data_IF_297410603525
#
_entry.id   IF_297410603525
#
_cell.length_a   1.000
_cell.length_b   1.000
_cell.length_c   1.000
_cell.angle_alpha   90.00
_cell.angle_beta   90.00
_cell.angle_gamma   90.00
#
_symmetry.space_group_name_H-M   'P 1'
#
loop_
_entity.id
_entity.type
_entity.pdbx_description
1 polymer ?
#
# COMPACT_ATOMS: atom_id res chain seq x y z
N UNK A 1 -52.42 2.86 -7.92
CA UNK A 1 -52.82 2.10 -7.47
C UNK A 1 -52.18 0.83 -8.18
N UNK A 2 -52.13 -0.02 -6.94
CA UNK A 2 -51.21 -1.70 -6.74
C UNK A 2 -51.57 -2.52 -7.95
N UNK A 3 -51.04 -3.45 -8.72
CA UNK A 3 -51.37 -4.64 -9.12
C UNK A 3 -50.46 -5.83 -8.45
N UNK A 4 -51.47 -7.37 -8.08
CA UNK A 4 -50.70 -7.71 -6.86
C UNK A 4 -49.85 -9.40 -7.25
N UNK A 5 -49.03 -9.78 -6.22
CA UNK A 5 -48.73 -10.97 -6.48
C UNK A 5 -49.56 -11.88 -6.31
N UNK A 6 -49.26 -13.14 -6.75
CA UNK A 6 -49.75 -14.48 -6.90
C UNK A 6 -50.60 -15.31 -7.68
N UNK A 7 -50.77 -16.71 -8.18
CA UNK A 7 -49.78 -18.02 -7.84
C UNK A 7 -49.65 -18.87 -9.38
N UNK A 8 -48.96 -19.56 -9.11
CA UNK A 8 -49.20 -20.61 -8.67
C UNK A 8 -48.53 -21.94 -9.21
N UNK A 9 -47.47 -22.58 -8.81
CA UNK A 9 -47.57 -24.57 -9.16
C UNK A 9 -45.95 -25.14 -8.86
N UNK A 10 -45.82 -26.28 -8.90
CA UNK A 10 -44.97 -26.85 -7.67
C UNK A 10 -43.80 -28.23 -8.13
N UNK A 11 -43.35 -28.87 -7.15
CA UNK A 11 -43.13 -29.71 -7.60
C UNK A 11 -41.61 -29.98 -7.15
N UNK A 12 -41.02 -30.37 -6.16
CA UNK A 12 -39.41 -29.95 -6.16
C UNK A 12 -38.35 -31.33 -7.07
N UNK A 13 -37.30 -30.47 -7.76
CA UNK A 13 -36.08 -31.45 -7.89
C UNK A 13 -35.01 -30.00 -7.48
N UNK A 14 -33.91 -30.24 -6.34
CA UNK A 14 -33.29 -29.79 -5.12
C UNK A 14 -32.27 -29.71 -6.50
N UNK A 15 -31.30 -28.93 -6.85
CA UNK A 15 -30.61 -28.88 -8.06
C UNK A 15 -29.15 -27.67 -7.90
N UNK A 16 -29.61 -26.89 -7.63
CA UNK A 16 -28.52 -25.60 -7.00
C UNK A 16 -27.62 -25.14 -5.79
N UNK A 17 -26.59 -24.48 -5.50
CA UNK A 17 -26.12 -24.18 -4.13
C UNK A 17 -26.73 -23.07 -3.62
N UNK A 18 -27.84 -22.58 -3.78
CA UNK A 18 -28.93 -21.51 -3.45
C UNK A 18 -29.41 -22.01 -2.39
N UNK A 19 -29.71 -23.24 -2.26
CA UNK A 19 -30.35 -24.14 -0.49
C UNK A 19 -29.21 -23.91 0.71
N UNK A 20 -28.54 -22.94 0.75
CA UNK A 20 -27.71 -22.73 1.72
C UNK A 20 -28.87 -21.58 2.39
N UNK A 21 -29.89 -21.78 3.02
CA UNK A 21 -30.42 -20.74 3.99
C UNK A 21 -28.89 -20.34 4.88
N UNK A 22 -28.27 -19.32 4.69
CA UNK A 22 -27.10 -18.43 5.93
C UNK A 22 -28.58 -17.14 6.03
N UNK A 23 -29.08 -17.37 7.22
CA UNK A 23 -30.08 -16.88 7.69
C UNK A 23 -29.17 -15.50 8.45
N UNK A 24 -28.73 -14.21 7.90
CA UNK A 24 -27.48 -13.21 8.32
C UNK A 24 -28.84 -12.20 8.89
N UNK A 25 -29.09 -12.66 10.52
CA UNK A 25 -29.43 -11.76 11.17
C UNK A 25 -28.46 -10.66 11.60
N UNK A 26 -28.94 -9.15 10.83
CA UNK A 26 -27.80 -8.25 11.45
C UNK A 26 -27.90 -8.20 13.02
N UNK A 27 -26.84 -8.06 13.93
CA UNK A 27 -26.76 -7.35 15.11
C UNK A 27 -26.58 -5.81 15.05
N UNK A 28 -27.79 -5.71 15.92
CA UNK A 28 -27.72 -4.16 15.95
C UNK A 28 -26.22 -3.33 16.15
N UNK A 29 -25.83 -3.18 15.39
CA UNK A 29 -24.55 -2.07 15.47
C UNK A 29 -24.06 -1.33 16.43
N UNK A 30 -23.70 -1.45 17.83
CA UNK A 30 -23.43 0.01 18.59
C UNK A 30 -22.52 1.01 18.00
N UNK A 31 -23.31 1.98 17.43
CA UNK A 31 -22.16 3.32 17.01
C UNK A 31 -21.11 3.71 18.04
N UNK A 32 -21.66 3.33 19.25
CA UNK A 32 -20.40 4.64 20.84
C UNK A 32 -19.71 3.06 20.93
N UNK A 33 -19.32 1.78 20.85
CA UNK A 33 -18.35 1.26 20.91
C UNK A 33 -16.99 0.94 19.87
N UNK A 34 -17.12 1.65 18.79
CA UNK A 34 -16.25 2.20 17.66
C UNK A 34 -15.66 3.89 18.69
N UNK A 35 -14.55 3.68 19.73
CA UNK A 35 -14.14 4.44 20.20
C UNK A 35 -12.69 4.48 19.15
N UNK A 36 -12.62 5.34 17.94
CA UNK A 36 -12.39 5.61 16.89
C UNK A 36 -10.56 5.24 17.30
N UNK A 37 -9.78 4.26 17.15
CA UNK A 37 -8.36 4.09 16.96
C UNK A 37 -7.90 4.32 15.91
N UNK A 38 -7.60 5.59 15.73
CA UNK A 38 -7.00 6.70 14.89
C UNK A 38 -5.33 6.92 14.87
N UNK A 39 -5.35 5.65 14.39
CA UNK A 39 -3.49 5.17 13.43
C UNK A 39 -2.73 6.69 13.09
N UNK A 40 -1.52 6.61 13.02
CA UNK A 40 -0.93 7.65 12.50
C UNK A 40 -0.62 7.63 10.94
N UNK A 41 -1.36 8.37 9.96
CA UNK A 41 -1.16 8.06 8.86
C UNK A 41 0.30 8.61 8.14
N UNK A 42 0.15 9.40 6.46
CA UNK A 42 1.83 9.43 6.07
C UNK A 42 2.13 10.21 6.97
N UNK A 43 3.56 10.55 6.66
CA UNK A 43 4.98 11.59 7.08
C UNK A 43 5.01 12.35 5.50
N UNK A 44 4.70 13.92 5.85
CA UNK A 44 5.52 14.66 5.23
C UNK A 44 6.54 15.50 5.83
N UNK A 45 7.72 15.62 5.02
CA UNK A 45 8.87 16.34 5.40
C UNK A 45 8.81 17.50 5.72
N UNK A 46 9.20 18.66 6.70
CA UNK A 46 9.20 19.73 6.55
C UNK A 46 10.18 20.33 5.42
N UNK A 47 9.24 21.25 5.03
CA UNK A 47 10.01 21.53 3.12
C UNK A 47 11.28 22.57 3.94
N UNK A 48 12.38 22.71 3.06
CA UNK A 48 13.09 24.11 3.28
C UNK A 48 12.67 24.84 2.43
N UNK A 49 12.81 26.17 2.87
CA UNK A 49 12.10 27.17 2.05
C UNK A 49 13.42 27.89 1.24
N UNK A 50 12.92 27.47 -0.15
CA UNK A 50 13.98 28.07 -1.27
C UNK A 50 13.83 28.04 -2.63
N UNK A 51 15.16 28.65 -3.45
CA UNK A 51 14.74 28.52 -5.04
C UNK A 51 16.34 27.64 -5.10
N UNK A 52 15.85 26.34 -5.81
CA UNK A 52 16.99 25.04 -5.53
C UNK A 52 16.93 24.75 -7.35
N UNK A 53 18.05 24.85 -7.45
CA UNK A 53 18.20 24.08 -8.73
C UNK A 53 18.86 22.56 -9.32
N UNK A 54 18.67 22.15 -10.00
CA UNK A 54 19.18 20.46 -10.24
C UNK A 54 18.48 19.93 -8.75
N UNK A 55 17.04 19.87 -8.79
CA UNK A 55 16.58 18.81 -8.04
C UNK A 55 16.02 17.56 -8.74
N UNK A 56 16.34 16.45 -7.88
CA UNK A 56 15.84 15.32 -8.47
C UNK A 56 14.76 14.38 -7.86
N UNK A 57 13.65 14.13 -8.20
CA UNK A 57 12.55 13.49 -7.68
C UNK A 57 12.82 12.00 -7.47
N UNK A 58 12.43 11.48 -5.87
CA UNK A 58 12.63 9.93 -6.18
C UNK A 58 11.62 9.52 -5.82
N UNK A 59 11.08 8.17 -6.21
CA UNK A 59 9.19 8.10 -6.02
C UNK A 59 9.50 6.36 -5.44
N UNK A 60 8.68 5.94 -4.64
CA UNK A 60 8.59 4.94 -4.33
C UNK A 60 7.87 4.16 -5.58
N UNK A 61 7.74 3.22 -6.06
CA UNK A 61 7.09 2.38 -7.06
C UNK A 61 5.99 1.84 -6.71
N UNK A 62 4.77 2.09 -5.82
CA UNK A 62 3.99 2.03 -5.18
C UNK A 62 4.12 1.53 -3.84
N UNK A 63 4.41 2.33 -2.74
CA UNK A 63 4.62 1.85 -1.30
C UNK A 63 4.11 1.16 -1.23
N UNK A 64 2.80 1.56 -0.44
CA UNK A 64 1.95 0.58 0.35
C UNK A 64 1.85 -0.55 -0.41
N UNK A 65 1.05 -1.28 -1.38
CA UNK A 65 1.31 -2.29 -1.95
C UNK A 65 2.33 -3.13 -1.90
N UNK A 66 3.31 -2.38 -1.81
CA UNK A 66 4.82 -3.22 -1.91
C UNK A 66 5.37 -3.24 -0.19
N UNK A 67 4.87 -2.23 0.71
CA UNK A 67 4.56 -2.52 2.02
C UNK A 67 4.21 -3.97 2.35
N UNK A 68 2.90 -4.20 2.11
CA UNK A 68 1.67 -4.79 2.07
C UNK A 68 2.22 -6.09 1.89
N UNK A 69 2.73 -6.23 0.51
CA UNK A 69 3.28 -7.72 0.09
C UNK A 69 4.75 -8.28 0.92
N UNK A 70 5.77 -7.19 0.86
CA UNK A 70 6.93 -7.34 1.32
C UNK A 70 6.89 -8.11 2.86
N UNK A 71 5.83 -7.79 3.97
CA UNK A 71 5.59 -8.16 4.93
C UNK A 71 4.57 -9.18 5.56
N UNK A 72 3.94 -9.73 4.42
CA UNK A 72 2.81 -10.68 4.06
C UNK A 72 1.50 -9.93 5.08
N UNK A 73 0.86 -8.30 5.15
CA UNK A 73 0.12 -8.05 5.72
C UNK A 73 -0.95 -8.09 5.60
N UNK A 74 -2.11 -9.11 6.02
CA UNK A 74 -2.54 -9.72 5.84
C UNK A 74 -3.95 -10.05 6.94
N UNK A 75 -5.13 -10.31 6.83
CA UNK A 75 -6.08 -11.19 8.20
C UNK A 75 -5.50 -12.31 8.31
N UNK A 76 -5.32 -13.02 7.05
CA UNK A 76 -4.63 -14.88 7.44
C UNK A 76 -3.76 -14.95 8.32
N UNK A 77 -3.03 -13.58 8.48
CA UNK A 77 -1.58 -13.75 8.64
C UNK A 77 -0.92 -12.79 9.57
N UNK A 78 -1.71 -12.15 10.52
CA UNK A 78 -1.72 -11.61 11.75
C UNK A 78 -1.68 -12.71 13.14
N UNK A 79 -1.04 -12.31 13.95
CA UNK A 79 -0.72 -13.32 14.78
C UNK A 79 -0.79 -12.42 15.87
N UNK A 80 -1.36 -11.30 16.50
CA UNK A 80 -1.51 -10.57 17.51
C UNK A 80 0.03 -9.79 18.18
N UNK A 81 0.00 -8.92 18.85
CA UNK A 81 1.12 -8.19 19.46
C UNK A 81 2.10 -9.28 20.54
N UNK A 82 1.60 -10.69 20.80
CA UNK A 82 2.39 -11.61 21.34
C UNK A 82 1.92 -12.81 20.56
N UNK A 83 3.42 -13.27 19.49
CA UNK A 83 3.19 -14.65 18.63
C UNK A 83 3.07 -15.93 19.68
N UNK A 84 2.30 -16.92 18.68
CA UNK A 84 1.84 -17.79 20.01
C UNK A 84 3.62 -18.56 20.53
N UNK A 85 3.73 -19.41 21.62
CA UNK A 85 4.51 -19.65 22.14
C UNK A 85 5.81 -20.93 21.60
N UNK A 86 4.96 -21.60 20.19
CA UNK A 86 5.56 -22.46 19.75
C UNK A 86 6.19 -22.05 18.48
N UNK A 87 5.70 -21.22 17.89
CA UNK A 87 7.05 -19.79 16.89
C UNK A 87 7.90 -20.08 17.40
N UNK A 88 8.69 -20.36 15.97
CA UNK A 88 10.10 -19.14 16.30
C UNK A 88 10.05 -17.90 15.37
N UNK A 89 11.10 -16.62 15.83
CA UNK A 89 11.02 -15.39 14.94
C UNK A 89 11.17 -15.45 13.71
N UNK A 90 12.01 -16.62 13.28
CA UNK A 90 12.21 -16.78 11.54
C UNK A 90 10.69 -16.90 10.76
N UNK A 91 9.94 -17.42 11.74
CA UNK A 91 8.17 -17.70 11.03
C UNK A 91 7.46 -16.40 10.99
N UNK A 92 7.69 -15.33 11.32
CA UNK A 92 7.00 -14.49 10.94
C UNK A 92 7.99 -13.13 10.57
N UNK A 93 7.28 -11.49 10.81
CA UNK A 93 7.32 -10.74 10.57
C UNK A 93 7.25 -9.60 11.96
N UNK A 94 8.33 -8.96 12.62
CA UNK A 94 7.41 -8.09 13.58
C UNK A 94 7.92 -6.75 12.89
N UNK A 95 6.49 -6.11 13.11
CA UNK A 95 6.68 -4.20 13.01
C UNK A 95 6.37 -3.75 14.49
N UNK A 96 7.63 -2.91 14.93
CA UNK A 96 7.71 -2.38 15.92
C UNK A 96 7.99 -1.01 15.40
N UNK A 97 6.65 -0.39 16.35
CA UNK A 97 6.88 1.47 15.88
C UNK A 97 6.58 2.48 17.31
N UNK A 98 7.17 3.32 17.92
CA UNK A 98 6.64 3.83 18.48
C UNK A 98 5.94 5.06 18.32
N UNK A 99 4.65 5.16 18.86
CA UNK A 99 3.55 6.65 18.39
C UNK A 99 3.90 8.09 18.61
N UNK A 100 3.32 8.71 17.78
CA UNK A 100 3.62 10.28 18.59
C UNK A 100 3.28 10.57 19.95
N UNK A 101 2.37 9.48 20.72
CA UNK A 101 1.51 9.65 21.95
C UNK A 101 2.72 9.14 23.49
N UNK A 102 3.99 8.39 22.48
CA UNK A 102 4.65 7.22 23.56
C UNK A 102 4.21 6.17 23.34
N UNK A 103 3.39 5.98 23.00
CA UNK A 103 3.17 4.56 23.05
C UNK A 103 3.81 3.40 21.88
N UNK A 104 4.38 2.14 22.49
CA UNK A 104 5.01 1.11 21.70
C UNK A 104 3.68 0.05 20.92
N UNK A 105 3.82 0.17 20.00
CA UNK A 105 3.02 -0.69 18.71
C UNK A 105 3.76 -1.65 18.35
N UNK A 106 3.44 -3.13 18.66
CA UNK A 106 4.16 -3.81 18.11
C UNK A 106 3.07 -5.04 17.78
N UNK A 107 3.49 -5.60 16.57
CA UNK A 107 2.25 -6.33 15.49
C UNK A 107 3.40 -7.42 14.82
N UNK A 108 2.96 -8.59 14.41
CA UNK A 108 3.30 -9.99 13.56
C UNK A 108 2.49 -9.92 13.03
N UNK A 109 3.03 -10.65 11.97
CA UNK A 109 2.88 -11.48 10.89
C UNK A 109 3.88 -12.48 9.96
N UNK A 110 2.45 -13.41 9.81
CA UNK A 110 3.49 -14.55 8.85
C UNK A 110 4.23 -14.34 7.95
N UNK A 111 5.27 -15.37 7.84
CA UNK A 111 5.61 -15.03 6.10
C UNK A 111 5.38 -15.66 5.78
N UNK A 112 4.76 -17.59 6.28
CA UNK A 112 4.53 -17.94 4.83
C UNK A 112 2.98 -18.79 5.67
N UNK A 113 2.07 -19.09 5.04
CA UNK A 113 1.79 -19.17 3.94
C UNK A 113 1.29 -17.62 3.26
N UNK A 114 1.25 -17.42 1.93
CA UNK A 114 1.46 -15.97 1.42
C UNK A 114 -0.54 -15.90 1.68
N UNK A 115 -0.49 -14.53 2.24
CA UNK A 115 -1.95 -13.89 2.71
C UNK A 115 -2.86 -13.40 1.64
N UNK A 116 -4.39 -13.55 1.63
CA UNK A 116 -5.07 -13.04 0.65
C UNK A 116 -5.11 -11.82 -0.06
N UNK A 117 -4.49 -10.77 0.62
CA UNK A 117 -4.09 -9.34 0.08
C UNK A 117 -3.07 -9.26 -0.22
N UNK A 118 -1.60 -9.45 -0.10
CA UNK A 118 -0.93 -10.02 -0.82
C UNK A 118 -0.76 -9.95 -2.01
N UNK A 119 -1.36 -11.98 -2.00
CA UNK A 119 -1.33 -12.22 -3.52
C UNK A 119 -2.31 -11.91 -4.21
N UNK A 120 -3.16 -11.09 -4.01
CA UNK A 120 -4.36 -9.58 -4.70
C UNK A 120 -3.58 -9.09 -5.30
N UNK A 121 -2.93 -8.34 -4.47
CA UNK A 121 -2.00 -7.08 -5.21
C UNK A 121 -1.01 -7.54 -6.14
N UNK A 122 -0.17 -9.09 -5.69
CA UNK A 122 0.28 -9.52 -7.12
C UNK A 122 -0.47 -9.80 -8.33
N UNK A 123 -1.44 -10.07 -7.98
CA UNK A 123 -1.82 -10.51 -9.43
C UNK A 123 -2.59 -9.46 -10.16
N UNK A 124 -2.87 -8.26 -9.21
CA UNK A 124 -3.36 -6.59 -9.62
C UNK A 124 -2.20 -6.11 -10.12
N UNK A 125 -1.01 -6.65 -9.83
CA UNK A 125 0.31 -5.39 -10.14
C UNK A 125 0.90 -6.10 -11.48
N UNK A 126 0.72 -7.64 -11.15
CA UNK A 126 0.93 -8.88 -12.34
C UNK A 126 0.57 -8.22 -13.94
N UNK A 127 -0.76 -8.00 -13.63
CA UNK A 127 -1.55 -7.89 -14.61
C UNK A 127 -1.39 -6.34 -15.11
N UNK A 128 -1.27 -5.29 -14.55
CA UNK A 128 -0.54 -3.95 -15.13
C UNK A 128 0.44 -4.06 -15.82
N UNK A 129 1.52 -4.78 -15.03
CA UNK A 129 2.78 -4.68 -15.62
C UNK A 129 2.67 -4.97 -17.13
N UNK A 130 1.81 -6.13 -17.37
CA UNK A 130 1.86 -7.07 -18.52
C UNK A 130 1.07 -5.97 -19.50
N UNK A 131 -0.40 -5.09 -18.71
CA UNK A 131 -0.58 -3.97 -19.70
C UNK A 131 0.19 -2.89 -20.07
N UNK A 132 1.18 -2.49 -19.76
CA UNK A 132 2.61 -1.89 -19.58
C UNK A 132 2.77 -2.26 -20.55
N UNK A 133 3.49 -3.15 -20.61
CA UNK A 133 4.23 -3.79 -21.67
C UNK A 133 4.09 -3.76 -23.11
N UNK A 134 2.92 -3.98 -23.08
CA UNK A 134 1.98 -3.86 -24.06
C UNK A 134 1.73 -2.43 -25.25
N UNK A 135 1.42 -1.32 -23.63
CA UNK A 135 1.43 -0.04 -24.14
C UNK A 135 2.49 0.59 -24.38
N UNK A 136 3.56 0.31 -24.31
CA UNK A 136 4.90 0.62 -24.75
C UNK A 136 5.24 0.39 -26.10
N UNK A 137 4.65 -1.05 -27.19
CA UNK A 137 4.80 -1.39 -28.15
C UNK A 137 3.52 -0.85 -29.24
N UNK A 138 2.92 0.00 -28.03
CA UNK A 138 1.60 0.93 -29.00
C UNK A 138 1.41 1.88 -29.24
N UNK A 139 1.02 1.94 -30.80
CA UNK A 139 1.57 3.47 -31.64
C UNK A 139 0.40 4.82 -30.43
N UNK A 140 1.38 5.73 -30.44
CA UNK A 140 0.85 6.73 -29.59
C UNK A 140 -0.56 7.34 -30.44
N UNK A 141 -1.57 7.87 -29.52
CA UNK A 141 -2.69 8.46 -29.70
C UNK A 141 -3.50 7.86 -30.42
N UNK A 142 -3.47 6.62 -30.67
CA UNK A 142 -4.68 5.63 -31.00
C UNK A 142 -5.40 5.23 -30.50
N UNK A 143 -7.04 4.89 -30.56
CA UNK A 143 -7.88 4.44 -29.18
C UNK A 143 -7.38 3.61 -28.65
N UNK A 144 -6.66 2.29 -29.06
CA UNK A 144 -6.00 1.46 -28.75
C UNK A 144 -5.31 1.44 -27.19
N UNK A 145 -4.17 2.50 -27.36
CA UNK A 145 -3.37 3.42 -26.50
C UNK A 145 -4.03 4.08 -25.41
N UNK A 146 -4.84 4.45 -25.68
CA UNK A 146 -6.07 5.29 -24.71
C UNK A 146 -6.91 4.76 -23.73
N UNK A 147 -6.94 3.18 -24.44
CA UNK A 147 -7.93 2.03 -23.52
C UNK A 147 -6.76 1.37 -23.10
N UNK A 148 -5.50 0.99 -22.89
CA UNK A 148 -4.52 0.58 -22.48
C UNK A 148 -3.97 1.27 -21.34
N UNK A 149 -4.04 2.98 -21.79
CA UNK A 149 -3.60 3.43 -20.52
C UNK A 149 -4.61 3.64 -19.20
N UNK A 150 -5.58 3.46 -19.65
CA UNK A 150 -6.82 3.83 -19.12
C UNK A 150 -7.12 2.67 -17.66
N UNK A 151 -6.73 1.37 -18.86
CA UNK A 151 -6.82 0.01 -17.59
C UNK A 151 -5.51 0.06 -16.81
N UNK A 152 -4.31 0.77 -17.28
CA UNK A 152 -3.15 -0.11 -16.66
C UNK A 152 -3.36 1.55 -15.02
N UNK A 153 -4.17 2.49 -15.70
CA UNK A 153 -4.32 3.70 -14.83
C UNK A 153 -5.45 3.11 -13.60
N UNK A 154 -6.44 2.52 -13.89
CA UNK A 154 -7.60 1.52 -13.16
C UNK A 154 -7.01 0.62 -12.14
N UNK A 155 -6.31 -0.26 -12.99
CA UNK A 155 -5.53 -0.98 -11.99
C UNK A 155 -4.63 -0.75 -10.53
N UNK A 156 -4.01 0.59 -11.05
CA UNK A 156 -2.78 1.68 -10.51
C UNK A 156 -4.02 1.81 -9.31
N UNK A 157 -4.90 2.07 -9.45
CA UNK A 157 -6.36 2.88 -8.52
C UNK A 157 -6.51 1.65 -7.56
N UNK A 158 -6.36 0.69 -7.86
CA UNK A 158 -7.97 -0.42 -7.55
C UNK A 158 -6.33 -1.11 -6.03
N UNK A 159 -5.05 -1.42 -6.90
CA UNK A 159 -3.76 -1.53 -6.17
C UNK A 159 -3.65 -0.09 -4.74
N UNK A 160 -3.48 0.80 -5.01
CA UNK A 160 -3.56 1.57 -4.10
C UNK A 160 -4.64 1.80 -3.14
N UNK A 161 -6.08 1.39 -3.53
CA UNK A 161 -6.96 1.42 -2.71
C UNK A 161 -7.53 0.18 -1.81
N UNK A 162 -6.67 -0.74 -1.93
CA UNK A 162 -6.68 -2.08 -1.07
C UNK A 162 -6.24 -1.41 0.77
N UNK A 163 -4.60 -0.74 0.96
CA UNK A 163 -4.79 -0.06 1.80
C UNK A 163 -5.92 0.42 2.40
N UNK A 164 -6.65 1.40 1.96
CA UNK A 164 -7.68 2.55 2.15
C UNK A 164 -8.72 1.54 2.48
N UNK A 165 -8.71 0.05 2.03
CA UNK A 165 -9.99 -0.81 2.43
C UNK A 165 -9.72 -1.13 3.92
N UNK A 166 -8.12 -1.46 3.95
CA UNK A 166 -8.07 -2.13 5.82
C UNK A 166 -8.16 -1.03 6.87
N UNK A 167 -8.13 -0.16 6.58
CA UNK A 167 -7.82 1.74 7.56
C UNK A 167 -8.97 1.92 7.56
N UNK A 168 -10.72 1.89 6.88
CA UNK A 168 -12.08 2.35 6.87
C UNK A 168 -12.31 1.72 8.09
N UNK A 169 -12.97 2.47 9.17
CA UNK A 169 -13.45 1.97 10.08
C UNK A 169 -14.99 2.13 9.96
N UNK A 170 -15.19 3.27 9.44
CA UNK A 170 -16.70 3.60 8.91
C UNK A 170 -17.11 3.14 7.74
N UNK A 171 -18.40 2.01 7.70
CA UNK A 171 -18.70 1.08 6.87
C UNK A 171 -17.83 0.67 5.90
N UNK A 172 -16.99 0.14 6.84
CA UNK A 172 -15.78 -0.85 6.31
C UNK A 172 -16.67 -2.18 6.54
N UNK A 173 -16.38 -2.84 5.51
CA UNK A 173 -17.03 -4.54 6.10
C UNK A 173 -16.03 -5.39 6.84
N UNK A 174 -14.62 -4.95 6.52
CA UNK A 174 -13.20 -6.28 6.87
C UNK A 174 -12.16 -4.90 7.74
N UNK A 175 -12.57 -3.71 8.50
CA UNK A 175 -11.16 -3.45 8.42
C UNK A 175 -10.08 -4.36 9.49
N UNK A 176 -8.66 -3.85 8.99
CA UNK A 176 -7.80 -4.52 9.80
C UNK A 176 -6.51 -3.00 10.38
N UNK A 177 -6.95 -2.40 11.76
CA UNK A 177 -6.87 -1.51 11.80
C UNK A 177 -4.73 -1.35 12.22
N UNK A 178 -4.67 -2.77 12.94
CA UNK A 178 -3.34 -3.55 12.84
C UNK A 178 -2.30 -3.28 11.62
N UNK A 179 -2.79 -3.97 10.61
CA UNK A 179 -2.55 -3.69 9.16
C UNK A 179 -2.18 -2.43 8.63
N UNK A 180 -3.21 -1.42 8.70
CA UNK A 180 -3.10 -0.41 8.22
C UNK A 180 -2.33 0.43 9.14
N UNK A 181 -1.81 0.56 10.47
CA UNK A 181 -1.21 1.40 11.09
C UNK A 181 0.46 0.46 11.02
N UNK A 182 0.46 -0.47 10.56
CA UNK A 182 1.95 -1.57 10.13
C UNK A 182 2.17 -1.23 8.87
N UNK A 183 1.57 -0.85 7.71
CA UNK A 183 2.14 -0.52 6.86
C UNK A 183 2.12 0.79 6.78
N UNK A 184 1.59 1.63 7.64
CA UNK A 184 1.41 3.49 7.14
C UNK A 184 3.61 3.79 8.49
N UNK A 185 3.23 2.87 9.20
CA UNK A 185 4.71 2.95 10.43
C UNK A 185 5.48 2.28 9.32
N UNK A 186 5.55 1.28 8.86
CA UNK A 186 6.50 0.92 7.73
C UNK A 186 6.95 1.68 6.50
N UNK A 187 5.87 2.47 5.99
CA UNK A 187 6.12 3.34 5.53
C UNK A 187 6.83 4.60 5.63
N UNK A 188 6.60 5.56 6.58
CA UNK A 188 7.74 6.51 7.68
C UNK A 188 8.95 6.15 7.86
N UNK A 189 8.87 4.49 7.92
CA UNK A 189 10.56 4.05 8.50
C UNK A 189 11.15 4.14 6.96
N UNK A 190 10.76 3.26 6.05
CA UNK A 190 10.92 3.29 4.70
C UNK A 190 11.34 5.07 4.20
N UNK A 191 11.10 5.93 4.57
CA UNK A 191 11.08 6.80 3.94
C UNK A 191 12.26 7.29 4.98
N UNK A 192 12.05 7.24 6.30
CA UNK A 192 13.04 7.43 7.23
C UNK A 192 14.75 6.55 6.39
N UNK A 193 14.55 5.65 6.27
CA UNK A 193 16.19 5.54 5.87
C UNK A 193 16.72 5.21 4.45
N UNK A 194 15.46 5.93 3.52
CA UNK A 194 15.78 6.86 2.01
C UNK A 194 16.47 8.35 2.61
N UNK A 195 15.87 9.14 3.62
CA UNK A 195 16.58 10.13 4.17
C UNK A 195 18.15 9.88 4.72
N UNK A 196 18.53 9.16 4.81
CA UNK A 196 19.50 8.61 6.03
C UNK A 196 21.06 8.42 4.76
N UNK A 197 20.06 7.62 3.74
CA UNK A 197 20.95 7.35 2.38
C UNK A 197 21.21 8.27 1.57
N UNK A 198 20.03 9.24 1.03
CA UNK A 198 20.56 10.49 0.91
C UNK A 198 22.00 11.83 1.37
N UNK A 199 21.77 11.40 2.46
CA UNK A 199 22.51 12.63 3.58
C UNK A 199 23.96 11.45 3.32
N UNK A 200 23.80 10.43 3.25
CA UNK A 200 25.18 9.51 3.45
C UNK A 200 25.85 9.61 2.12
N UNK A 201 25.14 9.96 1.22
CA UNK A 201 25.35 10.26 -0.28
C UNK A 201 25.68 11.27 -1.04
N UNK A 202 25.71 12.29 0.45
CA UNK A 202 25.68 14.04 0.31
C UNK A 202 25.28 14.58 -0.50
N UNK A 203 23.60 14.46 -0.64
CA UNK A 203 22.81 14.82 -1.20
C UNK A 203 21.72 15.19 0.28
N UNK A 204 21.40 16.49 -0.08
CA UNK A 204 19.88 17.39 1.06
C UNK A 204 18.74 16.99 0.08
N UNK A 205 17.69 16.38 1.44
CA UNK A 205 16.49 16.57 1.29
C UNK A 205 15.95 17.70 1.22
N UNK A 206 15.30 17.96 -0.02
CA UNK A 206 14.43 19.92 -0.08
C UNK A 206 12.92 19.45 0.95
N UNK A 207 12.47 18.40 -0.02
CA UNK A 207 10.88 18.24 0.92
C UNK A 207 10.98 16.64 0.40
N UNK A 208 9.88 16.17 1.31
CA UNK A 208 9.45 14.61 1.25
C UNK A 208 7.55 14.63 1.43
N UNK A 209 7.08 14.05 0.68
CA UNK A 209 5.55 13.42 0.81
C UNK A 209 5.57 12.20 0.46
N UNK A 210 4.66 11.22 1.82
CA UNK A 210 4.53 10.16 1.93
C UNK A 210 5.66 9.02 1.36
N UNK A 211 5.62 9.18 0.10
CA UNK A 211 6.19 7.89 -0.88
C UNK A 211 7.30 8.52 -2.06
N UNK A 212 7.52 9.93 -1.98
CA UNK A 212 8.16 11.07 -2.63
C UNK A 212 9.28 11.68 -1.70
N UNK A 213 10.44 11.74 -2.71
CA UNK A 213 11.69 12.76 -1.79
C UNK A 213 12.05 13.59 -2.83
N UNK A 214 12.07 14.70 -2.78
CA UNK A 214 12.68 15.68 -3.38
C UNK A 214 14.59 15.92 -2.98
N UNK A 215 15.52 16.29 -3.54
CA UNK A 215 17.13 15.57 -3.11
C UNK A 215 17.54 16.92 -4.31
N UNK A 216 18.88 17.40 -3.49
CA UNK A 216 19.64 18.20 -4.51
C UNK A 216 21.03 17.81 -3.73
N UNK A 217 21.54 17.53 -5.10
CA UNK A 217 23.14 17.06 -4.61
C UNK A 217 24.42 18.47 -4.41
N UNK A 218 24.82 19.02 -3.44
CA UNK A 218 25.81 19.64 -3.27
C UNK A 218 27.25 20.19 -4.41
N UNK A 219 27.50 21.08 -4.56
CA UNK A 219 28.51 21.59 -5.96
C UNK A 219 28.23 21.60 -6.88
N UNK A 220 26.63 20.70 -7.36
CA UNK A 220 27.03 20.91 -8.89
C UNK A 220 26.06 22.29 -9.42
N UNK A 221 26.65 22.78 -10.80
CA UNK A 221 26.26 24.67 -11.12
C UNK A 221 24.94 24.37 -11.74
N UNK A 222 23.82 25.14 -11.82
CA UNK A 222 22.48 25.53 -12.48
C UNK A 222 22.46 24.88 -13.31
N UNK A 223 23.51 25.23 -14.36
CA UNK A 223 23.53 24.94 -16.08
C UNK A 223 24.11 23.61 -15.91
N UNK A 224 24.93 23.05 -15.50
CA UNK A 224 25.04 21.34 -15.59
C UNK A 224 24.41 20.17 -14.96
N UNK A 225 23.53 20.22 -15.27
CA UNK A 225 22.33 19.05 -15.65
C UNK A 225 22.56 17.58 -15.75
N UNK A 226 23.64 17.75 -16.73
CA UNK A 226 24.36 15.77 -17.19
C UNK A 226 25.03 15.72 -15.95
N UNK A 227 25.50 16.44 -14.90
CA UNK A 227 26.40 16.12 -13.88
C UNK A 227 25.66 15.52 -12.90
N UNK A 228 24.33 15.75 -12.81
CA UNK A 228 23.65 14.90 -12.40
C UNK A 228 23.18 13.52 -12.28
N UNK A 229 23.41 12.90 -13.82
CA UNK A 229 22.76 12.03 -14.15
C UNK A 229 23.77 10.59 -13.54
N UNK A 230 25.03 10.89 -13.46
CA UNK A 230 25.89 9.70 -12.17
C UNK A 230 25.92 9.62 -10.76
N UNK A 231 25.40 11.19 -10.10
CA UNK A 231 25.14 10.67 -8.41
C UNK A 231 23.47 10.15 -8.84
N UNK A 232 22.62 10.55 -10.00
CA UNK A 232 21.33 10.07 -9.51
C UNK A 232 21.16 8.55 -10.13
N UNK A 233 21.75 7.89 -10.76
CA UNK A 233 21.60 6.57 -10.94
C UNK A 233 22.91 5.66 -10.14
N UNK A 234 23.82 6.71 -9.16
CA UNK A 234 24.45 5.47 -8.16
C UNK A 234 22.98 5.84 -6.70
N UNK A 235 22.42 6.95 -6.37
CA UNK A 235 21.82 6.80 -5.31
C UNK A 235 20.60 5.95 -5.35
N UNK A 236 19.59 5.79 -6.73
CA UNK A 236 18.89 5.30 -7.12
C UNK A 236 19.32 3.37 -6.48
N UNK A 237 20.52 3.25 -7.15
CA UNK A 237 21.00 1.48 -7.00
C UNK A 237 21.29 1.44 -5.35
N UNK A 238 21.50 2.51 -4.71
CA UNK A 238 21.86 2.48 -3.58
C UNK A 238 20.84 2.16 -2.34
N UNK A 239 19.92 2.86 -2.94
CA UNK A 239 18.30 2.84 -2.28
C UNK A 239 18.10 1.59 -2.86
N UNK A 240 18.00 1.20 -3.70
CA UNK A 240 17.24 -0.51 -4.00
C UNK A 240 17.87 -1.54 -3.17
N UNK A 241 19.12 -1.05 -3.30
CA UNK A 241 19.57 -2.32 -2.11
C UNK A 241 19.33 -2.51 -0.67
N UNK A 242 18.88 -1.18 -0.26
CA UNK A 242 17.90 -1.16 1.37
C UNK A 242 16.37 -1.86 1.31
N UNK A 243 15.75 -2.19 -0.25
CA UNK A 243 14.55 -2.54 0.27
C UNK A 243 14.43 -3.68 -0.33
N UNK A 244 13.55 -4.79 0.59
CA UNK A 244 13.47 -6.17 0.04
C UNK A 244 12.68 -6.41 -1.18
#
# INVERSE_FOLDING_TARGET
>A
MCWPRKSRWPSARLSTIDDLDFAYEPEEFDENELVAAKYEGACVLEPVPGLYYNVLQYDFDSLYPSVLMAYNICYSTYLSTEPPPNMVPQMYHTVKWTSKGGDENIHHFLKEPEGIVPKLLRDLLGVRKAVKKILKSTELYTVQYNVLDKRQQALKVCANSIYGVLGVQKHGMLPLNEGASSCTALGRMSLGIAVAKFEELGATVVYGDTDSCYVTFNGIAADNFPALWAPATATEKALEACFP
#
